data_IF_646827293867
#
_entry.id   IF_646827293867
#
_cell.length_a   1.000
_cell.length_b   1.000
_cell.length_c   1.000
_cell.angle_alpha   90.00
_cell.angle_beta   90.00
_cell.angle_gamma   90.00
#
_symmetry.space_group_name_H-M   'P 1'
#
loop_
_entity.id
_entity.type
_entity.pdbx_description
1 polymer ?
#
# COMPACT_ATOMS: atom_id res chain seq x y z
N UNK A 1 10.94 -12.44 2.83
CA UNK A 1 11.38 -10.92 2.70
C UNK A 1 10.59 -9.85 3.06
N UNK A 2 10.11 -9.87 4.61
CA UNK A 2 9.14 -8.51 5.01
C UNK A 2 8.97 -7.38 4.28
N UNK A 3 7.94 -6.47 4.54
CA UNK A 3 7.98 -5.55 3.33
C UNK A 3 6.49 -4.80 4.29
N UNK A 4 6.76 -3.53 4.38
CA UNK A 4 5.70 -2.13 4.54
C UNK A 4 5.42 -1.25 3.06
N UNK A 5 4.07 -2.24 3.10
CA UNK A 5 3.58 -1.23 1.79
C UNK A 5 2.48 -0.32 2.25
N UNK A 6 3.07 0.76 1.98
CA UNK A 6 2.64 2.17 2.26
C UNK A 6 1.59 2.54 1.14
N UNK A 7 -0.13 2.61 1.30
CA UNK A 7 -1.05 3.06 0.36
C UNK A 7 -1.91 4.43 1.00
N UNK A 8 -1.32 4.93 -0.41
CA UNK A 8 -1.77 6.32 0.13
C UNK A 8 -3.51 7.06 -0.81
N UNK A 9 -4.07 7.12 -0.32
CA UNK A 9 -5.88 6.98 -0.63
C UNK A 9 -5.78 8.58 -1.32
N UNK A 10 -6.87 8.73 -2.28
CA UNK A 10 -7.39 9.54 -3.18
C UNK A 10 -8.44 10.59 -2.56
N UNK A 11 -9.30 10.00 -1.66
CA UNK A 11 -10.01 10.40 -1.17
C UNK A 11 -9.93 11.44 0.02
N UNK A 12 -10.06 12.53 -0.13
CA UNK A 12 -10.64 13.73 0.68
C UNK A 12 -11.64 13.66 1.80
N UNK A 13 -11.82 13.81 2.55
CA UNK A 13 -12.94 13.84 3.81
C UNK A 13 -13.91 15.28 3.64
N UNK A 14 -14.30 15.05 1.79
CA UNK A 14 -15.47 15.74 1.31
C UNK A 14 -16.80 15.14 1.33
N UNK A 15 -17.25 14.46 2.43
CA UNK A 15 -18.44 13.99 2.80
C UNK A 15 -19.43 14.72 3.43
N UNK A 16 -18.75 16.54 2.69
CA UNK A 16 -19.93 17.08 3.79
C UNK A 16 -20.70 18.23 2.62
N UNK A 17 -22.55 17.82 2.96
CA UNK A 17 -23.43 18.07 1.68
C UNK A 17 -23.21 20.00 1.09
N UNK A 18 -23.50 19.73 -0.04
CA UNK A 18 -23.81 21.33 -0.26
C UNK A 18 -22.71 22.61 -0.48
N UNK A 19 -22.42 22.23 -1.65
CA UNK A 19 -22.75 23.57 -2.81
C UNK A 19 -21.47 23.23 -4.05
N UNK A 20 -21.97 23.36 -5.20
CA UNK A 20 -21.65 23.25 -6.31
C UNK A 20 -21.06 24.99 -6.37
N UNK A 21 -19.83 25.06 -7.21
CA UNK A 21 -19.08 26.35 -7.83
C UNK A 21 -17.95 25.64 -8.76
N UNK A 22 -18.64 26.14 -10.00
CA UNK A 22 -17.33 26.58 -11.21
C UNK A 22 -18.22 27.20 -11.97
N UNK A 23 -17.03 27.69 -13.18
CA UNK A 23 -15.60 27.68 -13.32
C UNK A 23 -15.20 29.07 -13.59
N UNK A 24 -13.66 29.04 -13.70
CA UNK A 24 -12.80 30.45 -14.16
C UNK A 24 -11.78 29.68 -14.73
N UNK A 25 -12.35 30.01 -16.26
CA UNK A 25 -11.43 30.65 -17.40
C UNK A 25 -9.45 30.70 -17.38
N UNK A 26 -8.76 30.21 -17.94
CA UNK A 26 -7.94 30.66 -18.73
C UNK A 26 -7.15 31.88 -18.61
N UNK A 27 -5.84 31.34 -18.69
CA UNK A 27 -4.89 32.47 -20.11
C UNK A 27 -4.55 31.19 -20.30
N UNK A 28 -3.71 31.84 -21.86
CA UNK A 28 -2.82 31.12 -22.71
C UNK A 28 -1.39 32.30 -22.46
N UNK A 29 -0.20 31.48 -22.99
CA UNK A 29 0.72 31.92 -23.66
C UNK A 29 1.74 31.19 -24.69
N UNK A 30 1.58 31.14 -26.28
CA UNK A 30 2.22 30.62 -27.07
C UNK A 30 3.55 31.08 -27.20
N UNK A 31 4.19 31.11 -28.28
CA UNK A 31 5.70 30.80 -29.24
C UNK A 31 6.77 29.60 -28.54
N UNK A 32 7.69 29.27 -29.61
CA UNK A 32 7.26 28.95 -30.69
C UNK A 32 7.38 27.61 -31.27
N UNK A 33 7.61 27.77 -32.86
CA UNK A 33 7.92 26.62 -33.76
C UNK A 33 8.49 26.59 -34.50
N UNK A 34 9.66 25.49 -34.95
CA UNK A 34 10.23 24.94 -35.97
C UNK A 34 10.60 23.69 -35.79
N UNK A 35 10.37 22.30 -36.78
CA UNK A 35 9.96 22.77 -38.06
C UNK A 35 9.68 21.53 -39.11
N UNK A 36 9.44 21.14 -40.47
CA UNK A 36 9.01 20.01 -41.01
C UNK A 36 9.56 20.31 -42.31
N UNK A 37 9.97 18.66 -42.50
CA UNK A 37 10.31 18.61 -44.15
C UNK A 37 11.21 17.17 -44.12
N UNK A 38 11.57 16.20 -44.70
CA UNK A 38 11.05 16.15 -45.64
C UNK A 38 10.63 14.09 -46.09
N UNK A 39 10.22 13.85 -47.42
CA UNK A 39 10.55 12.57 -47.88
C UNK A 39 11.71 12.09 -49.02
N UNK A 40 12.08 11.22 -49.05
CA UNK A 40 11.35 9.93 -50.02
C UNK A 40 12.79 8.98 -50.43
N UNK A 41 12.18 7.48 -50.93
CA UNK A 41 12.98 6.70 -52.03
C UNK A 41 14.30 5.54 -50.77
N UNK A 42 13.76 4.49 -51.73
CA UNK A 42 13.58 3.88 -52.77
C UNK A 42 13.23 2.47 -52.95
N UNK A 43 12.46 1.92 -53.97
CA UNK A 43 12.65 0.22 -54.00
C UNK A 43 13.45 -0.37 -55.02
N UNK A 44 14.51 -1.53 -54.36
CA UNK A 44 15.09 -2.30 -55.57
C UNK A 44 14.91 -3.64 -55.13
N UNK A 45 14.56 -4.40 -55.83
CA UNK A 45 14.75 -6.19 -55.56
C UNK A 45 15.97 -6.93 -56.46
N UNK A 46 16.22 -7.55 -56.01
CA UNK A 46 16.38 -8.89 -56.83
C UNK A 46 15.86 -10.28 -56.50
N UNK A 47 15.61 -10.87 -57.60
CA UNK A 47 14.83 -12.27 -57.06
C UNK A 47 16.52 -13.53 -56.70
N UNK A 48 16.49 -14.58 -56.33
CA UNK A 48 17.82 -15.42 -56.10
C UNK A 48 16.59 -17.00 -56.06
N UNK A 49 16.66 -17.77 -57.11
CA UNK A 49 16.25 -18.86 -56.87
C UNK A 49 16.50 -19.68 -56.14
N UNK A 50 15.42 -21.06 -55.73
CA UNK A 50 15.95 -22.16 -54.77
C UNK A 50 14.64 -23.24 -54.91
N UNK A 51 15.09 -24.58 -55.79
CA UNK A 51 15.24 -25.68 -55.17
C UNK A 51 13.39 -26.17 -54.69
N UNK A 52 12.31 -26.88 -55.39
CA UNK A 52 11.55 -27.65 -55.09
C UNK A 52 11.94 -28.55 -54.06
N UNK A 53 11.29 -28.94 -52.39
CA UNK A 53 11.38 -30.01 -51.75
C UNK A 53 10.54 -30.62 -51.69
N UNK A 54 10.53 -32.01 -51.85
CA UNK A 54 8.89 -32.64 -51.35
C UNK A 54 8.66 -32.90 -50.21
N UNK A 55 7.13 -32.59 -49.60
CA UNK A 55 6.76 -33.03 -48.23
C UNK A 55 6.98 -34.23 -47.54
N UNK A 56 7.65 -33.92 -46.32
CA UNK A 56 7.50 -35.21 -45.44
C UNK A 56 6.38 -35.54 -44.65
N UNK A 57 6.12 -36.90 -44.50
CA UNK A 57 4.74 -37.63 -43.85
C UNK A 57 5.22 -37.50 -42.87
N UNK A 58 4.46 -36.75 -42.11
CA UNK A 58 4.11 -36.68 -40.75
C UNK A 58 3.45 -37.43 -40.28
N UNK A 59 3.93 -39.12 -39.70
CA UNK A 59 2.86 -39.85 -38.88
C UNK A 59 2.34 -39.21 -37.52
N UNK A 60 1.19 -39.52 -37.37
CA UNK A 60 0.46 -39.01 -35.63
C UNK A 60 0.76 -39.15 -34.98
N UNK A 61 2.05 -39.42 -34.18
CA UNK A 61 2.88 -39.49 -32.70
C UNK A 61 2.15 -38.98 -31.80
N UNK A 62 1.92 -40.23 -30.92
CA UNK A 62 1.18 -40.02 -29.70
C UNK A 62 -0.06 -38.43 -28.98
N UNK A 63 -1.06 -39.26 -28.67
CA UNK A 63 -1.57 -38.01 -27.81
C UNK A 63 -1.35 -37.80 -26.51
N UNK A 64 -0.99 -36.11 -26.86
CA UNK A 64 -0.81 -35.34 -25.27
C UNK A 64 -2.14 -35.39 -24.48
N UNK A 65 -1.94 -36.10 -23.71
CA UNK A 65 -3.55 -35.84 -22.69
C UNK A 65 -3.33 -34.32 -22.09
N UNK A 66 -4.03 -33.73 -22.15
CA UNK A 66 -4.70 -32.06 -22.33
C UNK A 66 -4.59 -32.22 -20.50
N UNK A 67 -3.74 -32.04 -19.99
CA UNK A 67 -3.69 -31.69 -18.31
C UNK A 67 -4.63 -30.51 -18.37
N UNK A 68 -5.74 -31.41 -17.69
CA UNK A 68 -7.03 -30.45 -17.49
C UNK A 68 -6.40 -28.98 -16.33
N UNK A 69 -6.69 -28.02 -16.56
CA UNK A 69 -6.09 -27.03 -16.23
C UNK A 69 -7.30 -26.44 -15.45
N UNK A 70 -7.36 -27.21 -14.12
CA UNK A 70 -8.43 -27.25 -13.30
C UNK A 70 -9.18 -25.66 -12.54
N UNK A 71 -9.85 -25.10 -13.01
CA UNK A 71 -10.27 -23.72 -12.56
C UNK A 71 -10.32 -23.82 -11.96
N UNK A 72 -9.59 -23.30 -10.55
CA UNK A 72 -9.69 -23.35 -9.19
C UNK A 72 -11.15 -22.31 -8.85
N UNK A 73 -11.50 -22.87 -8.14
CA UNK A 73 -13.25 -22.22 -7.82
C UNK A 73 -12.27 -21.28 -6.71
N UNK A 74 -12.82 -19.92 -6.66
CA UNK A 74 -12.55 -18.80 -5.48
C UNK A 74 -13.17 -19.55 -4.58
N UNK A 75 -12.02 -19.87 -3.68
CA UNK A 75 -12.14 -20.91 -2.44
C UNK A 75 -12.63 -19.36 -1.37
N UNK A 76 -13.86 -19.83 -0.73
CA UNK A 76 -14.54 -19.26 0.15
C UNK A 76 -13.77 -18.19 1.81
N UNK A 77 -13.81 -17.14 1.16
CA UNK A 77 -13.14 -16.42 2.30
C UNK A 77 -13.56 -16.35 3.79
N UNK A 78 -12.51 -16.21 4.67
CA UNK A 78 -12.19 -16.91 6.40
C UNK A 78 -13.27 -15.86 6.86
N UNK A 79 -13.61 -16.33 7.85
CA UNK A 79 -14.11 -14.89 8.62
C UNK A 79 -13.42 -14.84 9.94
N UNK A 80 -14.23 -13.79 10.56
CA UNK A 80 -13.19 -13.57 11.76
C UNK A 80 -12.54 -14.94 13.10
N UNK A 81 -11.67 -14.86 13.33
CA UNK A 81 -11.32 -16.21 14.56
C UNK A 81 -10.94 -15.41 15.51
N UNK A 82 -10.57 -14.02 15.97
CA UNK A 82 -9.97 -13.55 17.10
C UNK A 82 -9.95 -11.67 17.49
N UNK A 83 -9.90 -10.96 18.23
CA UNK A 83 -9.83 -10.05 18.51
C UNK A 83 -9.12 -9.75 19.62
N UNK A 84 -7.98 -8.93 19.60
CA UNK A 84 -7.04 -8.84 20.54
C UNK A 84 -6.72 -7.44 20.92
N UNK A 85 -6.92 -6.83 21.88
CA UNK A 85 -6.40 -5.50 22.72
C UNK A 85 -4.70 -5.79 22.46
N UNK A 86 -4.35 -5.15 21.69
CA UNK A 86 -2.62 -4.72 21.21
C UNK A 86 -2.08 -3.97 22.10
N UNK A 87 -2.57 -2.83 22.66
CA UNK A 87 -2.28 -2.01 24.00
C UNK A 87 -3.25 -1.01 24.52
N UNK A 88 -3.34 0.27 24.61
CA UNK A 88 -3.69 1.32 24.87
C UNK A 88 -3.09 2.63 24.28
N UNK A 89 -4.44 3.45 24.32
CA UNK A 89 -3.17 4.73 23.75
C UNK A 89 -3.44 5.74 25.24
N UNK A 90 -2.60 6.96 24.89
CA UNK A 90 -2.10 8.01 26.05
C UNK A 90 -3.89 8.28 26.45
N UNK A 91 -4.88 8.49 26.00
CA UNK A 91 -6.09 8.57 26.85
C UNK A 91 -6.95 7.19 27.17
N UNK A 92 -6.21 5.53 26.86
CA UNK A 92 -6.24 4.68 27.76
C UNK A 92 -7.43 3.85 26.94
N UNK A 93 -7.88 3.82 25.60
CA UNK A 93 -8.84 3.74 24.69
C UNK A 93 -8.08 2.53 23.87
N UNK A 94 -8.34 1.15 23.83
CA UNK A 94 -7.78 0.01 23.60
C UNK A 94 -7.67 0.44 21.87
N UNK A 95 -6.58 0.11 21.07
CA UNK A 95 -5.82 -0.32 20.03
C UNK A 95 -6.35 -1.88 19.95
N UNK A 96 -7.18 -2.24 19.01
CA UNK A 96 -7.52 -3.34 18.59
C UNK A 96 -7.45 -4.01 17.29
N UNK A 97 -6.71 -5.16 17.32
CA UNK A 97 -6.47 -5.76 16.17
C UNK A 97 -7.36 -7.45 16.21
N UNK A 98 -7.43 -7.57 14.92
CA UNK A 98 -8.38 -8.65 14.19
C UNK A 98 -8.25 -9.56 13.31
N UNK A 99 -7.85 -10.68 14.17
CA UNK A 99 -7.26 -11.85 13.10
C UNK A 99 -8.54 -12.94 12.26
N UNK A 100 -8.63 -12.54 10.72
CA UNK A 100 -9.59 -13.21 9.79
C UNK A 100 -8.59 -14.53 9.29
N UNK A 101 -8.99 -15.66 8.65
CA UNK A 101 -8.21 -16.81 8.13
C UNK A 101 -7.69 -17.78 9.78
N UNK A 102 -6.63 -18.51 9.10
CA UNK A 102 -6.30 -19.67 10.06
C UNK A 102 -5.78 -19.06 11.21
N UNK A 103 -5.32 -18.91 12.37
CA UNK A 103 -3.94 -18.83 13.46
C UNK A 103 -2.85 -19.12 12.87
N UNK A 104 -3.19 -20.37 12.52
CA UNK A 104 -2.05 -20.99 11.87
C UNK A 104 -1.34 -21.12 10.87
N UNK A 105 -2.26 -19.89 9.70
CA UNK A 105 -1.28 -19.85 8.37
C UNK A 105 0.30 -19.18 8.19
N UNK A 106 0.99 -19.91 7.64
CA UNK A 106 2.27 -19.35 6.81
C UNK A 106 2.39 -18.71 6.88
N UNK A 107 1.22 -18.14 6.08
CA UNK A 107 1.22 -16.69 5.19
C UNK A 107 0.41 -15.25 5.95
N UNK A 108 0.93 -14.57 6.34
CA UNK A 108 0.48 -13.80 7.93
C UNK A 108 0.74 -12.39 6.64
N UNK A 109 -0.41 -11.63 7.16
CA UNK A 109 -0.39 -10.14 6.57
C UNK A 109 -1.03 -9.16 7.78
N UNK A 110 -0.87 -7.51 7.93
CA UNK A 110 -1.11 -7.23 9.05
C UNK A 110 -1.75 -5.68 7.92
N UNK A 111 -3.39 -5.66 7.94
CA UNK A 111 -3.76 -4.35 7.90
C UNK A 111 -3.95 -3.64 8.36
N UNK A 112 -3.25 -2.18 8.80
CA UNK A 112 -3.93 -0.85 9.09
C UNK A 112 -4.16 0.40 8.33
N UNK A 113 -5.71 0.31 9.10
CA UNK A 113 -6.46 1.77 8.43
C UNK A 113 -6.18 3.26 8.56
N UNK A 114 -5.34 3.32 9.67
CA UNK A 114 -4.65 4.44 9.99
C UNK A 114 -3.81 4.62 11.27
N UNK A 115 -2.30 5.32 10.61
CA UNK A 115 -1.61 6.07 12.08
C UNK A 115 -1.75 7.43 12.47
N UNK A 116 -2.27 8.31 11.16
CA UNK A 116 -2.61 10.10 11.72
C UNK A 116 -4.30 10.10 11.91
N UNK A 117 -4.79 10.54 13.01
CA UNK A 117 -5.85 10.83 12.92
C UNK A 117 -7.09 11.47 12.44
N UNK A 118 -6.29 12.82 11.36
CA UNK A 118 -6.64 13.10 10.15
C UNK A 118 -6.95 12.32 8.86
N UNK A 119 -6.65 10.81 8.92
CA UNK A 119 -6.59 10.23 7.49
C UNK A 119 -7.46 9.20 7.48
N UNK A 120 -8.88 9.33 7.35
CA UNK A 120 -10.13 8.47 8.15
C UNK A 120 -10.47 7.41 6.85
N UNK A 121 -9.58 8.24 5.54
CA UNK A 121 -10.82 6.97 4.85
C UNK A 121 -10.05 5.65 4.90
N UNK A 122 -8.76 5.34 4.99
CA UNK A 122 -8.55 4.09 5.44
C UNK A 122 -8.87 3.06 6.55
N UNK A 123 -9.19 3.67 7.61
CA UNK A 123 -10.38 3.17 8.53
C UNK A 123 -11.35 3.20 7.95
N UNK A 124 -12.39 3.66 6.84
CA UNK A 124 -13.29 3.42 6.41
C UNK A 124 -13.32 2.25 5.76
N UNK A 125 -12.02 2.23 4.68
CA UNK A 125 -11.83 0.87 3.60
C UNK A 125 -11.35 -0.40 4.62
N UNK A 126 -10.71 -0.37 6.03
CA UNK A 126 -10.61 -1.21 6.54
C UNK A 126 -12.08 -1.69 7.02
N UNK A 127 -12.59 -1.19 7.75
CA UNK A 127 -14.28 -1.30 8.02
C UNK A 127 -14.57 -2.24 7.08
N UNK A 128 -15.14 -2.16 5.65
CA UNK A 128 -15.27 -2.39 4.66
C UNK A 128 -14.64 -3.74 4.34
N UNK A 129 -13.60 -3.77 4.43
CA UNK A 129 -12.73 -5.45 4.59
C UNK A 129 -12.88 -6.60 5.18
N UNK A 130 -13.20 -6.01 6.95
CA UNK A 130 -13.83 -6.82 7.34
C UNK A 130 -15.07 -7.78 7.71
N UNK A 131 -15.81 -6.90 6.52
CA UNK A 131 -16.92 -7.69 5.71
C UNK A 131 -16.49 -8.98 5.03
N UNK A 132 -15.80 -9.11 4.11
CA UNK A 132 -15.08 -9.56 2.85
C UNK A 132 -14.60 -10.90 3.24
N UNK A 133 -13.68 -10.64 4.60
CA UNK A 133 -12.91 -11.84 4.95
C UNK A 133 -12.02 -11.90 4.29
N UNK A 134 -10.46 -12.61 4.90
CA UNK A 134 -9.28 -13.13 4.72
C UNK A 134 -9.32 -14.37 3.18
N UNK A 135 -8.26 -13.91 2.52
CA UNK A 135 -8.47 -14.94 1.68
C UNK A 135 -7.52 -16.06 2.22
N UNK A 136 -8.25 -17.39 1.34
CA UNK A 136 -7.74 -19.01 1.73
C UNK A 136 -6.50 -18.95 2.32
N UNK A 137 -6.19 -20.01 3.38
CA UNK A 137 -5.26 -20.64 3.67
C UNK A 137 -3.93 -19.20 4.13
N UNK A 138 -4.74 -17.66 4.95
CA UNK A 138 -4.04 -16.68 5.16
C UNK A 138 -4.34 -16.62 6.96
N UNK A 139 -3.34 -15.47 7.62
CA UNK A 139 -3.89 -15.09 8.70
C UNK A 139 -3.83 -13.45 8.38
N UNK A 140 -4.61 -13.26 8.44
CA UNK A 140 -5.12 -11.59 8.04
C UNK A 140 -5.47 -10.64 9.35
N UNK A 141 -3.98 -10.16 9.72
CA UNK A 141 -4.83 -9.39 11.03
C UNK A 141 -5.04 -7.80 10.79
N UNK A 142 -6.01 -7.36 11.35
CA UNK A 142 -6.77 -5.82 10.66
C UNK A 142 -6.81 -4.99 12.24
N UNK A 143 -6.23 -4.04 11.79
CA UNK A 143 -6.14 -3.14 13.01
C UNK A 143 -6.85 -1.65 12.33
N UNK A 144 -7.72 -0.91 12.47
CA UNK A 144 -8.74 -0.14 12.06
C UNK A 144 -8.18 1.54 12.22
N UNK A 145 -7.24 1.92 13.23
CA UNK A 145 -6.55 3.10 13.56
C UNK A 145 -5.34 1.98 14.44
N UNK A 146 -3.99 3.00 14.68
CA UNK A 146 -3.36 2.80 15.65
C UNK A 146 -2.69 3.72 16.43
N UNK A 147 -4.07 4.82 16.26
CA UNK A 147 -4.25 6.39 16.93
C UNK A 147 -5.42 6.90 16.97
N UNK A 148 -6.35 5.80 18.21
CA UNK A 148 -7.84 6.03 18.29
C UNK A 148 -8.29 7.45 18.88
N UNK A 149 -7.15 8.08 19.47
CA UNK A 149 -7.18 9.77 20.18
C UNK A 149 -7.03 10.29 19.07
N UNK A 150 -6.00 10.66 17.92
CA UNK A 150 -6.22 11.78 17.33
C UNK A 150 -7.55 11.39 15.95
N UNK A 151 -7.75 10.16 15.97
CA UNK A 151 -8.90 9.77 15.65
C UNK A 151 -10.12 10.61 15.92
N UNK A 152 -10.16 10.07 17.03
CA UNK A 152 -11.47 11.44 17.93
C UNK A 152 -11.43 12.87 17.59
N UNK A 153 -10.03 13.10 17.55
CA UNK A 153 -9.67 14.43 17.67
C UNK A 153 -9.65 14.90 16.35
N UNK A 154 -9.58 14.67 15.24
CA UNK A 154 -9.27 14.73 14.16
C UNK A 154 -8.26 15.46 13.93
N UNK A 155 -6.94 15.15 14.65
CA UNK A 155 -5.56 15.66 14.69
C UNK A 155 -4.77 14.51 13.95
N UNK A 156 -3.74 14.88 13.61
CA UNK A 156 -2.46 14.03 12.98
C UNK A 156 -1.45 13.47 13.88
N UNK A 157 -1.33 13.96 14.92
CA UNK A 157 -0.19 12.98 15.78
C UNK A 157 -1.58 12.42 16.98
N UNK A 158 -0.91 11.66 18.11
CA UNK A 158 -1.58 11.29 19.69
C UNK A 158 -2.16 12.63 19.88
N UNK A 159 -2.77 12.02 21.38
CA UNK A 159 -3.34 12.97 22.52
C UNK A 159 -2.11 13.72 23.14
N UNK A 160 -1.06 13.39 22.49
CA UNK A 160 0.32 14.39 23.07
C UNK A 160 1.11 15.05 22.01
N UNK A 161 0.32 15.32 20.67
CA UNK A 161 0.63 16.34 19.45
C UNK A 161 2.08 15.17 18.67
N UNK A 162 2.34 13.90 19.21
CA UNK A 162 3.20 13.04 18.59
C UNK A 162 3.05 12.35 17.22
N UNK A 163 3.62 12.76 16.35
CA UNK A 163 3.32 12.29 14.58
C UNK A 163 3.80 10.74 15.38
N UNK A 164 3.16 10.01 15.25
CA UNK A 164 3.39 8.21 15.68
C UNK A 164 4.29 8.00 13.83
N UNK A 165 4.01 8.87 13.37
CA UNK A 165 5.22 8.07 11.85
C UNK A 165 6.57 9.31 12.07
N UNK A 166 6.86 9.71 12.98
CA UNK A 166 8.22 10.27 13.39
C UNK A 166 9.12 9.46 14.73
N UNK A 167 7.62 8.49 15.15
CA UNK A 167 8.54 8.31 16.64
C UNK A 167 9.02 6.45 17.11
N UNK A 168 9.12 6.16 15.98
CA UNK A 168 9.63 4.98 15.59
C UNK A 168 11.67 4.88 15.82
N UNK A 169 11.86 4.05 15.87
CA UNK A 169 13.35 3.96 16.63
C UNK A 169 14.13 3.74 15.44
N UNK A 170 14.09 3.50 13.90
CA UNK A 170 15.19 3.73 13.17
C UNK A 170 15.22 4.97 12.60
N UNK A 171 16.51 5.59 12.62
CA UNK A 171 17.10 7.12 12.07
C UNK A 171 16.37 7.93 13.21
N UNK A 172 15.73 7.96 13.84
CA UNK A 172 15.22 8.82 15.06
C UNK A 172 15.97 9.59 15.58
N UNK A 173 15.26 11.43 15.08
CA UNK A 173 15.86 12.52 15.60
C UNK A 173 15.15 13.58 16.22
N UNK A 174 15.21 14.22 17.59
CA UNK A 174 14.43 14.94 18.19
C UNK A 174 14.01 16.12 17.88
N UNK A 175 14.39 16.49 16.68
CA UNK A 175 14.20 17.82 16.20
C UNK A 175 13.35 17.31 14.77
N UNK A 176 12.29 18.20 14.28
CA UNK A 176 11.71 18.14 12.74
C UNK A 176 11.18 19.91 12.46
N UNK A 177 11.19 19.67 11.26
CA UNK A 177 10.96 20.77 9.91
C UNK A 177 9.43 21.73 10.73
N UNK A 178 8.39 20.97 11.10
CA UNK A 178 7.43 21.84 11.37
C UNK A 178 6.57 20.80 12.55
N UNK A 179 6.17 21.68 13.71
CA UNK A 179 5.20 20.95 14.42
C UNK A 179 4.03 20.24 14.84
N UNK A 180 3.96 19.61 13.30
CA UNK A 180 3.17 18.83 12.76
C UNK A 180 3.82 17.11 12.66
N UNK A 181 4.87 17.33 12.50
CA UNK A 181 5.61 16.32 12.58
C UNK A 181 6.72 16.05 13.87
N UNK A 182 6.00 16.40 15.25
CA UNK A 182 6.88 16.22 16.12
C UNK A 182 6.94 14.50 16.90
N UNK A 183 8.25 14.37 16.83
CA UNK A 183 9.12 12.95 17.02
C UNK A 183 8.28 12.85 18.18
N UNK A 184 8.34 13.27 19.47
CA UNK A 184 8.08 12.82 20.48
C UNK A 184 9.45 13.30 21.50
N UNK A 185 9.49 13.00 22.69
CA UNK A 185 10.57 13.08 23.77
C UNK A 185 11.36 12.21 23.45
N UNK A 186 11.71 11.05 23.22
CA UNK A 186 12.57 10.34 22.45
C UNK A 186 11.46 9.03 21.41
N UNK A 187 12.88 8.23 21.11
CA UNK A 187 12.37 6.80 19.88
C UNK A 187 11.41 6.08 20.63
N UNK A 188 10.25 5.78 20.39
CA UNK A 188 9.43 4.79 20.89
C UNK A 188 8.63 5.72 22.46
N UNK A 189 8.63 6.49 22.27
CA UNK A 189 7.93 7.56 23.75
C UNK A 189 6.31 7.35 24.27
N UNK A 190 5.90 6.78 22.98
CA UNK A 190 4.30 6.60 22.80
C UNK A 190 3.50 5.73 22.55
N UNK A 191 2.72 5.24 23.63
CA UNK A 191 2.40 3.86 23.99
C UNK A 191 1.09 3.48 23.26
N UNK A 192 1.03 4.21 21.88
CA UNK A 192 0.94 3.50 20.24
C UNK A 192 1.78 2.70 19.63
N UNK A 193 2.73 3.66 19.57
CA UNK A 193 4.47 3.00 18.82
C UNK A 193 4.56 2.09 19.47
N UNK A 194 4.55 1.66 20.97
CA UNK A 194 5.07 0.68 21.43
C UNK A 194 4.22 -0.61 21.75
N UNK A 195 2.95 -0.29 21.40
CA UNK A 195 2.19 -1.39 20.89
C UNK A 195 1.87 -2.09 19.82
N UNK A 196 2.14 -0.63 18.40
CA UNK A 196 2.46 -1.50 17.20
C UNK A 196 3.78 -1.96 17.19
N UNK A 197 4.64 -1.77 17.44
CA UNK A 197 6.19 -2.37 17.43
C UNK A 197 5.98 -3.65 18.23
N UNK A 198 5.42 -4.00 19.32
CA UNK A 198 5.44 -5.05 20.30
C UNK A 198 4.23 -6.50 19.44
N UNK A 199 3.12 -5.59 18.85
CA UNK A 199 2.40 -6.45 18.06
C UNK A 199 3.03 -6.82 16.87
N UNK A 200 4.01 -6.34 15.89
CA UNK A 200 4.64 -6.95 14.40
C UNK A 200 5.79 -7.66 14.96
N UNK A 201 6.41 -7.04 15.93
CA UNK A 201 7.39 -8.36 16.89
C UNK A 201 6.78 -10.17 17.17
N UNK A 202 5.88 -9.94 17.69
CA UNK A 202 5.27 -11.20 18.38
C UNK A 202 4.14 -12.07 17.13
N UNK A 203 4.07 -11.45 16.15
CA UNK A 203 3.23 -12.19 15.27
C UNK A 203 4.09 -12.10 13.70
N UNK A 204 4.89 -11.38 13.59
CA UNK A 204 5.93 -11.66 12.59
C UNK A 204 5.55 -12.08 11.10
N UNK A 205 4.96 -10.71 10.75
CA UNK A 205 4.33 -10.74 9.49
C UNK A 205 4.79 -10.74 7.93
N UNK A 206 5.03 -11.19 6.90
CA UNK A 206 4.94 -11.44 5.83
C UNK A 206 5.52 -9.81 4.92
N UNK A 207 3.88 -9.31 5.08
CA UNK A 207 3.49 -8.17 4.53
C UNK A 207 2.77 -7.36 5.69
N UNK A 208 3.14 -5.59 5.71
CA UNK A 208 2.07 -4.75 6.32
C UNK A 208 1.86 -3.91 5.36
N UNK A 209 0.06 -3.65 5.51
CA UNK A 209 -0.52 -2.37 4.27
C UNK A 209 -1.04 -1.70 5.37
N UNK A 210 -0.37 -0.49 5.14
CA UNK A 210 -0.57 0.57 6.03
C UNK A 210 -1.39 2.02 4.98
N UNK A 211 -2.49 1.93 5.32
CA UNK A 211 -3.23 3.59 4.25
C UNK A 211 -2.92 4.56 5.19
N UNK A 212 -2.65 6.00 4.13
CA UNK A 212 -2.54 7.00 4.68
C UNK A 212 -3.09 7.81 3.24
N UNK A 213 -3.33 9.19 4.01
CA UNK A 213 -4.67 10.58 2.94
C UNK A 213 -3.72 11.37 3.21
N UNK A 214 -3.79 12.35 2.02
CA UNK A 214 -4.34 12.36 0.77
C UNK A 214 -2.86 11.68 0.19
N UNK A 215 -3.00 11.47 -0.83
CA UNK A 215 -1.63 11.27 -2.52
C UNK A 215 -2.12 10.08 -3.49
N UNK A 216 -3.37 9.56 -3.57
CA UNK A 216 -3.48 8.85 -4.51
C UNK A 216 -2.57 7.79 -5.03
N UNK A 217 -1.64 7.05 -4.56
CA UNK A 217 -0.91 5.84 -5.25
C UNK A 217 -0.42 5.15 -4.39
N UNK A 218 0.51 3.72 -4.53
CA UNK A 218 1.21 3.09 -3.75
C UNK A 218 2.49 3.61 -3.84
N UNK A 219 3.37 3.65 -2.58
CA UNK A 219 3.97 4.20 -2.49
C UNK A 219 5.35 3.14 -2.43
N UNK A 220 6.18 3.42 -3.84
CA UNK A 220 7.75 2.94 -3.84
C UNK A 220 9.19 3.58 -3.39
N UNK A 221 8.41 4.52 -2.36
CA UNK A 221 9.72 4.83 -1.46
C UNK A 221 10.78 4.03 -0.53
N UNK A 222 11.98 4.05 -0.56
CA UNK A 222 13.07 3.52 0.28
C UNK A 222 12.67 1.85 -0.12
N UNK A 223 13.07 0.98 0.92
CA UNK A 223 13.39 -0.48 0.45
C UNK A 223 11.94 -1.55 0.48
N UNK A 224 11.22 -0.65 -0.53
CA UNK A 224 9.96 -1.63 -0.49
C UNK A 224 10.17 -2.52 -1.62
N UNK A 225 9.51 -3.71 -1.53
CA UNK A 225 9.58 -4.66 -2.41
C UNK A 225 8.67 -3.83 -3.90
N UNK A 226 9.50 -3.96 -4.73
CA UNK A 226 9.26 -3.63 -6.11
C UNK A 226 7.65 -4.31 -6.54
N UNK A 227 7.59 -5.81 -6.50
CA UNK A 227 6.90 -6.98 -7.00
C UNK A 227 5.90 -6.25 -6.16
N UNK A 228 5.59 -6.28 -5.21
CA UNK A 228 4.44 -6.57 -4.14
C UNK A 228 4.11 -4.78 -4.14
N UNK A 229 4.80 -3.86 -4.58
CA UNK A 229 4.37 -2.51 -4.81
C UNK A 229 3.66 -2.27 -5.83
N UNK A 230 3.91 -2.81 -6.98
CA UNK A 230 3.69 -2.64 -8.40
C UNK A 230 2.09 -4.03 -8.62
N UNK A 231 2.56 -5.04 -8.09
CA UNK A 231 1.37 -6.34 -7.71
C UNK A 231 0.50 -5.39 -6.77
N UNK A 232 0.09 -4.57 -5.89
CA UNK A 232 -1.21 -3.78 -5.40
C UNK A 232 -1.27 -2.76 -6.23
N UNK A 233 -0.61 -1.87 -6.43
CA UNK A 233 -0.61 -0.66 -7.33
C UNK A 233 -1.46 -1.47 -8.28
N UNK A 234 -1.31 -2.46 -9.51
CA UNK A 234 -2.36 -2.82 -10.47
C UNK A 234 -4.25 -3.15 -9.76
N UNK A 235 -3.67 -4.19 -8.51
CA UNK A 235 -5.32 -4.87 -7.96
C UNK A 235 -6.12 -3.36 -7.37
N UNK A 236 -5.10 -2.43 -7.02
CA UNK A 236 -6.20 -1.51 -6.69
C UNK A 236 -6.87 -0.37 -6.99
N UNK A 237 -6.24 -0.33 -8.40
CA UNK A 237 -6.33 0.71 -10.00
C UNK A 237 -5.27 2.02 -9.42
N UNK A 238 -4.39 1.97 -8.55
CA UNK A 238 -3.64 2.81 -8.35
C UNK A 238 -2.29 3.09 -8.75
N UNK A 239 -2.03 4.04 -9.36
CA UNK A 239 -0.40 4.43 -9.77
C UNK A 239 0.64 4.04 -8.60
N UNK A 240 1.73 3.79 -9.08
CA UNK A 240 2.92 3.27 -8.12
C UNK A 240 3.47 5.15 -7.93
N UNK A 241 3.64 5.48 -6.90
CA UNK A 241 4.09 6.35 -6.40
C UNK A 241 5.26 6.96 -5.53
N UNK A 242 6.34 7.81 -5.74
CA UNK A 242 7.46 8.11 -4.92
C UNK A 242 6.96 8.89 -4.14
N UNK A 243 6.55 8.86 -2.54
CA UNK A 243 6.37 9.45 -1.53
C UNK A 243 7.88 9.99 -1.04
N UNK A 244 8.62 10.20 -1.37
CA UNK A 244 9.97 11.13 -0.49
C UNK A 244 9.33 11.58 0.24
N UNK A 245 10.48 12.10 1.26
CA UNK A 245 10.20 13.16 2.71
C UNK A 245 11.62 13.71 2.88
N UNK A 246 11.74 13.91 1.12
CA UNK A 246 13.14 15.19 1.20
C UNK A 246 14.45 14.86 2.07
N UNK A 247 14.76 13.77 2.84
CA UNK A 247 15.48 13.49 3.81
C UNK A 247 14.94 13.04 5.39
N UNK A 248 13.78 13.23 5.16
CA UNK A 248 12.95 13.60 6.93
C UNK A 248 12.07 12.13 6.83
N UNK A 249 12.69 10.94 6.29
CA UNK A 249 12.04 9.71 6.71
C UNK A 249 12.86 8.93 7.93
N UNK A 250 12.76 10.12 9.08
CA UNK A 250 13.55 9.64 10.41
C UNK A 250 12.09 9.20 11.60
N UNK A 251 12.25 8.12 11.93
CA UNK A 251 11.57 7.61 13.09
C UNK A 251 10.48 7.03 12.64
N UNK A 252 10.53 6.63 10.98
CA UNK A 252 9.11 5.91 10.44
C UNK A 252 8.74 4.76 11.04
N UNK A 253 7.77 4.55 11.44
CA UNK A 253 7.19 2.87 11.57
C UNK A 253 7.23 2.19 10.82
N UNK A 254 7.72 2.72 9.40
CA UNK A 254 7.54 2.09 7.86
C UNK A 254 9.39 1.70 8.21
N UNK A 255 10.17 1.96 8.21
CA UNK A 255 11.29 2.14 8.61
C UNK A 255 11.86 1.22 9.67
N UNK A 256 11.21 1.64 10.82
CA UNK A 256 11.93 0.62 11.80
C UNK A 256 11.05 -1.02 11.16
N UNK A 257 9.74 -1.11 10.62
CA UNK A 257 9.74 -2.39 10.09
C UNK A 257 10.51 -3.37 9.45
N UNK A 258 11.23 -2.24 8.18
CA UNK A 258 11.69 -2.75 7.22
C UNK A 258 13.44 -3.72 7.70
N UNK A 259 13.44 -2.74 8.66
CA UNK A 259 15.19 -2.69 9.27
C UNK A 259 15.23 -4.10 10.32
N UNK A 260 13.93 -4.79 10.83
CA UNK A 260 13.82 -5.44 12.02
C UNK A 260 13.37 -6.96 11.43
#
# INVERSE_FOLDING_TARGET
MRTILNTVTSTDDSDSGGVRTAPTVLRKSLIAAVGVSLCTGAVVGSAATGAAAAPPSITPSASVAAAAVTVSTPQPRAKLVSKRVIGRSVQGRNIVARLYGSPTATKVGVIIGSMHGTERAGARIVKKLRKKGAPAGTAMWVIPTINPDGHRAKQRGNARGVDLNRNGSDLWKGTARAPVYYPGRRALSEPETRAYVRFLSQIDPDVVLIYHQAGNGVDRYNEKNRGLTRGLAKRMGLPVRNFNCDGECTGTLTGWFNKN
#
